data_IF_302639197255
#
_entry.id   IF_302639197255
#
_cell.length_a   1.000
_cell.length_b   1.000
_cell.length_c   1.000
_cell.angle_alpha   90.00
_cell.angle_beta   90.00
_cell.angle_gamma   90.00
#
_symmetry.space_group_name_H-M   'P 1'
#
loop_
_entity.id
_entity.type
_entity.pdbx_description
1 polymer ?
#
# COMPACT_ATOMS: atom_id res chain seq x y z
N UNK A 1 -19.89 -0.18 22.13
CA UNK A 1 -18.58 -0.30 21.32
C UNK A 1 -19.20 -0.13 19.76
N UNK A 2 -19.35 0.91 19.59
CA UNK A 2 -19.69 1.16 17.85
C UNK A 2 -18.39 0.59 16.83
N UNK A 3 -18.70 -0.13 16.43
CA UNK A 3 -17.44 -0.24 15.40
C UNK A 3 -18.09 0.40 14.17
N UNK A 4 -17.89 1.55 14.00
CA UNK A 4 -18.31 2.15 12.91
C UNK A 4 -17.52 1.97 11.73
N UNK A 5 -18.12 1.32 10.63
CA UNK A 5 -17.04 0.53 9.55
C UNK A 5 -16.36 1.84 9.25
N UNK A 6 -14.87 1.55 9.19
CA UNK A 6 -13.56 2.33 8.56
C UNK A 6 -14.18 2.80 7.04
N UNK A 7 -14.58 4.21 6.92
CA UNK A 7 -14.89 4.30 5.83
C UNK A 7 -13.84 4.71 4.87
N UNK A 8 -12.79 4.07 4.18
CA UNK A 8 -11.84 4.16 3.40
C UNK A 8 -12.36 5.94 2.40
N UNK A 9 -13.61 6.07 2.01
CA UNK A 9 -14.03 7.17 1.41
C UNK A 9 -13.67 8.85 2.48
N UNK A 10 -14.05 8.48 3.59
CA UNK A 10 -13.85 9.45 4.34
C UNK A 10 -12.25 9.79 4.50
N UNK A 11 -11.30 8.43 4.69
CA UNK A 11 -9.79 8.78 4.83
C UNK A 11 -9.42 9.24 3.53
N UNK A 12 -9.84 8.45 2.46
CA UNK A 12 -9.49 9.90 0.82
C UNK A 12 -9.81 11.03 1.01
N UNK A 13 -11.16 11.20 1.56
CA UNK A 13 -11.14 12.97 1.24
C UNK A 13 -10.21 13.60 2.38
N UNK A 14 -10.13 13.25 3.73
CA UNK A 14 -9.41 13.50 4.58
C UNK A 14 -7.71 13.70 4.38
N UNK A 15 -7.44 12.75 3.15
CA UNK A 15 -5.92 12.68 2.89
C UNK A 15 -5.50 12.31 1.27
N UNK A 16 -6.13 12.99 0.94
CA UNK A 16 -6.05 12.49 -0.62
C UNK A 16 -5.08 12.27 -1.04
N UNK A 17 -3.51 13.04 -1.15
CA UNK A 17 -1.99 12.55 -1.57
C UNK A 17 -1.74 11.13 -0.57
N UNK A 18 -2.17 11.29 0.44
CA UNK A 18 -1.17 9.66 1.08
C UNK A 18 -2.24 8.82 0.58
N UNK A 19 -3.11 8.61 0.36
CA UNK A 19 -3.92 7.48 -0.29
C UNK A 19 -3.39 7.08 -1.74
N UNK A 20 -3.48 8.17 -2.96
CA UNK A 20 -2.76 8.27 -4.15
C UNK A 20 -1.44 7.70 -4.24
N UNK A 21 -0.77 8.21 -3.27
CA UNK A 21 0.55 7.56 -2.99
C UNK A 21 0.63 6.48 -2.85
N UNK A 22 0.03 5.71 -1.56
CA UNK A 22 0.05 4.30 -1.10
C UNK A 22 -0.80 3.53 -2.37
N UNK A 23 -2.14 3.88 -3.15
CA UNK A 23 -2.41 2.99 -4.18
C UNK A 23 -1.41 3.07 -5.27
N UNK A 24 -0.47 4.12 -5.94
CA UNK A 24 0.32 4.15 -7.00
C UNK A 24 1.80 3.42 -6.13
N UNK A 25 1.68 3.26 -5.04
CA UNK A 25 3.22 2.32 -4.98
C UNK A 25 2.62 0.45 -4.57
N UNK A 26 1.30 0.48 -4.42
CA UNK A 26 0.59 -0.84 -4.33
C UNK A 26 0.74 -1.23 -6.28
N UNK A 27 0.03 -0.53 -6.76
CA UNK A 27 0.32 -1.04 -8.09
C UNK A 27 1.40 -1.32 -8.95
N UNK A 28 2.16 -0.21 -8.66
CA UNK A 28 4.39 -0.12 -9.31
C UNK A 28 4.38 -1.37 -8.43
N UNK A 29 4.27 -1.76 -7.17
CA UNK A 29 4.90 -3.09 -6.36
C UNK A 29 4.33 -4.41 -7.17
N UNK A 30 2.92 -4.37 -7.41
CA UNK A 30 1.77 -5.47 -8.23
C UNK A 30 2.67 -5.88 -9.52
N UNK A 31 3.05 -4.66 -9.88
CA UNK A 31 3.43 -4.27 -12.13
C UNK A 31 4.98 -5.73 -11.30
N UNK A 32 5.58 -4.62 -10.96
CA UNK A 32 7.42 -5.14 -10.26
C UNK A 32 6.95 -6.78 -9.75
N UNK A 33 5.89 -7.10 -9.11
CA UNK A 33 6.10 -8.79 -8.73
C UNK A 33 5.34 -9.58 -9.63
N UNK A 34 4.52 -8.87 -10.35
CA UNK A 34 3.85 -9.51 -11.95
C UNK A 34 5.53 -9.90 -12.79
N UNK A 35 6.71 -8.62 -12.86
CA UNK A 35 7.52 -8.92 -14.13
C UNK A 35 8.49 -9.41 -13.17
N UNK A 36 9.25 -9.54 -11.82
CA UNK A 36 10.35 -9.98 -11.34
C UNK A 36 9.99 -11.45 -10.46
N UNK A 37 9.23 -11.41 -9.75
CA UNK A 37 9.24 -12.71 -9.00
C UNK A 37 9.27 -13.98 -9.94
N UNK A 38 9.63 -14.94 -8.82
CA UNK A 38 9.43 -15.83 -9.62
C UNK A 38 8.49 -16.59 -10.34
N UNK A 39 8.48 -17.25 -11.53
CA UNK A 39 7.45 -18.09 -12.02
C UNK A 39 7.16 -20.01 -11.74
N UNK A 40 7.91 -20.02 -10.28
CA UNK A 40 7.23 -20.86 -9.33
C UNK A 40 6.33 -20.32 -8.65
N UNK A 41 6.01 -18.99 -8.28
CA UNK A 41 4.89 -18.74 -7.55
C UNK A 41 3.72 -18.16 -8.84
N UNK A 42 2.77 -18.87 -8.46
CA UNK A 42 1.46 -18.63 -9.26
C UNK A 42 1.33 -16.76 -9.23
N UNK A 43 0.82 -16.50 -10.33
CA UNK A 43 0.64 -14.76 -10.69
C UNK A 43 -0.08 -14.48 -9.66
N UNK A 44 -1.44 -15.28 -9.01
CA UNK A 44 -1.93 -14.01 -7.98
C UNK A 44 -1.20 -14.00 -6.66
N UNK A 45 -0.15 -14.94 -6.46
CA UNK A 45 0.74 -14.44 -5.31
C UNK A 45 1.92 -13.65 -5.53
N UNK A 46 2.35 -13.23 -7.00
CA UNK A 46 3.30 -12.63 -7.76
C UNK A 46 2.61 -11.21 -7.33
N UNK A 47 1.57 -11.02 -8.12
CA UNK A 47 0.64 -9.53 -7.78
C UNK A 47 0.82 -9.59 -6.27
N UNK A 48 0.24 -10.29 -5.57
CA UNK A 48 0.13 -10.08 -4.01
C UNK A 48 1.13 -9.46 -2.90
N UNK A 49 2.32 -10.36 -3.55
CA UNK A 49 3.83 -10.17 -2.73
C UNK A 49 3.90 -8.72 -3.53
N UNK A 50 3.95 -8.38 -4.85
CA UNK A 50 4.42 -6.85 -4.90
C UNK A 50 3.53 -6.13 -4.81
N UNK A 51 2.37 -6.12 -4.71
CA UNK A 51 1.70 -5.08 -4.00
C UNK A 51 1.55 -5.11 -2.31
N UNK A 52 1.65 -6.41 -1.50
CA UNK A 52 2.09 -5.74 -0.02
C UNK A 52 3.69 -5.38 -0.17
N UNK A 53 4.97 -5.34 -0.78
CA UNK A 53 5.73 -4.64 -0.99
C UNK A 53 5.81 -3.35 -1.08
N UNK A 54 5.70 -2.81 -2.52
CA UNK A 54 5.09 -1.45 -2.59
C UNK A 54 4.04 -0.65 -1.99
N UNK A 55 3.05 -1.48 -1.06
CA UNK A 55 2.41 -0.85 -0.19
C UNK A 55 3.39 -0.84 1.24
N UNK A 56 3.75 -1.61 1.55
CA UNK A 56 4.95 -1.50 3.04
C UNK A 56 6.15 -0.48 2.55
N UNK A 57 6.47 -0.33 1.18
CA UNK A 57 7.55 0.61 1.24
C UNK A 57 6.74 2.18 1.25
N UNK A 58 5.69 2.52 0.71
CA UNK A 58 4.80 4.11 1.15
C UNK A 58 4.54 4.24 2.70
N UNK A 59 4.00 3.39 3.76
CA UNK A 59 4.04 2.97 4.80
C UNK A 59 5.33 3.37 6.10
N UNK A 60 6.02 2.59 5.30
CA UNK A 60 7.51 2.60 6.44
C UNK A 60 8.17 4.12 6.29
N UNK A 61 8.13 5.31 5.11
CA UNK A 61 8.49 6.77 5.14
C UNK A 61 7.39 7.77 6.10
N UNK A 62 6.02 6.87 5.72
CA UNK A 62 4.99 8.04 6.11
C UNK A 62 5.06 8.05 7.54
N UNK A 63 4.75 7.06 8.04
CA UNK A 63 5.47 6.20 9.79
C UNK A 63 6.37 7.14 10.41
N UNK A 64 7.97 7.05 9.23
CA UNK A 64 9.46 7.82 9.76
C UNK A 64 8.71 9.05 9.61
N UNK A 65 8.24 9.95 9.29
CA UNK A 65 7.54 11.18 9.23
C UNK A 65 6.66 11.58 10.62
N UNK A 66 5.93 10.68 11.12
CA UNK A 66 5.22 10.63 12.36
C UNK A 66 5.94 11.05 13.47
N UNK A 67 7.29 9.68 13.32
CA UNK A 67 8.12 9.72 14.66
C UNK A 67 9.08 11.30 14.73
N UNK A 68 9.79 11.80 13.60
CA UNK A 68 10.44 13.15 13.59
C UNK A 68 9.62 13.99 13.61
N UNK A 69 8.60 13.91 14.18
CA UNK A 69 8.06 15.43 14.32
C UNK A 69 7.53 15.65 16.20
N UNK A 70 8.27 14.77 16.99
CA UNK A 70 7.89 14.47 18.25
C UNK A 70 8.91 14.98 18.63
#
# INVERSE_FOLDING_TARGET
MSSEPFSLFEAIRRHPVRVIGLMACVIAGATLGAAYLPESLSMPRRLGGGALLGGLFWLIPSFGRLIGES
#
